data_IF_209598787245
#
_entry.id   IF_209598787245
#
_cell.length_a   1.000
_cell.length_b   1.000
_cell.length_c   1.000
_cell.angle_alpha   90.00
_cell.angle_beta   90.00
_cell.angle_gamma   90.00
#
_symmetry.space_group_name_H-M   'P 1'
#
loop_
_entity.id
_entity.type
_entity.pdbx_description
1 polymer ?
#
# COMPACT_ATOMS: atom_id res chain seq x y z
N UNK A 1 5.89 -13.78 19.15
CA UNK A 1 7.12 -12.51 19.04
C UNK A 1 7.07 -12.09 21.07
N UNK A 2 7.41 -12.12 22.20
CA UNK A 2 6.82 -11.53 23.25
C UNK A 2 8.19 -10.37 23.54
N UNK A 3 7.71 -9.11 22.42
CA UNK A 3 8.39 -8.40 22.78
C UNK A 3 7.32 -6.84 22.79
N UNK A 4 8.06 -5.60 23.50
CA UNK A 4 6.67 -4.45 23.98
C UNK A 4 6.80 -3.65 22.76
N UNK A 5 7.61 -3.70 21.95
CA UNK A 5 7.92 -2.77 20.62
C UNK A 5 8.18 -3.26 19.58
N UNK A 6 7.35 -3.37 18.36
CA UNK A 6 7.66 -3.82 16.74
C UNK A 6 7.76 -2.63 16.17
N UNK A 7 9.35 -2.48 15.40
CA UNK A 7 9.28 -1.65 14.18
C UNK A 7 9.73 -2.75 12.97
N UNK A 8 8.65 -2.17 11.81
CA UNK A 8 9.44 -2.79 10.62
C UNK A 8 9.96 -2.02 9.82
N UNK A 9 10.79 -2.51 9.08
CA UNK A 9 11.27 -1.36 7.60
C UNK A 9 11.09 -1.96 6.72
N UNK A 10 10.59 -1.16 5.57
CA UNK A 10 10.02 -1.56 4.23
C UNK A 10 10.60 -0.14 3.23
N UNK A 11 11.23 -0.81 1.90
CA UNK A 11 11.18 -0.14 1.49
C UNK A 11 10.14 0.42 0.16
N UNK A 12 9.01 -0.29 0.59
CA UNK A 12 7.60 0.08 -0.50
C UNK A 12 6.78 -0.74 -0.07
N UNK A 13 6.09 -0.37 1.77
CA UNK A 13 5.27 -0.76 2.40
C UNK A 13 3.99 -0.95 1.91
N UNK A 14 3.43 0.02 0.76
CA UNK A 14 1.92 -0.42 0.08
C UNK A 14 2.05 -0.66 -1.34
N UNK A 15 3.34 -0.82 -2.02
CA UNK A 15 3.35 -1.46 -3.37
C UNK A 15 3.03 -2.59 -3.42
N UNK A 16 3.39 -3.58 -2.73
CA UNK A 16 2.91 -5.41 -2.63
C UNK A 16 1.20 -5.00 -1.83
N UNK A 17 0.59 -6.12 -2.14
CA UNK A 17 -0.70 -6.53 -1.84
C UNK A 17 -1.31 -5.93 -0.49
N UNK A 18 -2.61 -5.96 -0.26
CA UNK A 18 -3.33 -5.47 0.78
C UNK A 18 -3.39 -6.45 1.57
N UNK A 19 -2.95 -7.53 1.30
CA UNK A 19 -2.85 -8.38 2.44
C UNK A 19 -1.99 -8.49 3.41
N UNK A 20 -0.62 -8.44 2.54
CA UNK A 20 1.03 -8.01 2.81
C UNK A 20 0.77 -6.81 3.69
N UNK A 21 0.13 -5.81 3.56
CA UNK A 21 -0.34 -4.95 4.11
C UNK A 21 -0.53 -4.86 5.39
N UNK A 22 -2.05 -5.68 5.51
CA UNK A 22 -2.31 -6.33 6.80
C UNK A 22 -1.32 -6.97 7.33
N UNK A 23 -0.73 -7.78 6.86
CA UNK A 23 0.29 -8.42 8.42
C UNK A 23 1.58 -7.91 9.19
N UNK A 24 1.76 -6.51 8.17
CA UNK A 24 2.76 -5.51 8.48
C UNK A 24 2.11 -4.80 9.19
N UNK A 25 0.95 -4.47 9.69
CA UNK A 25 -0.30 -3.17 9.92
C UNK A 25 -0.71 -4.72 11.63
N UNK A 26 -0.99 -5.53 11.21
CA UNK A 26 -1.48 -6.59 12.44
C UNK A 26 -0.13 -6.93 13.35
N UNK A 27 1.11 -7.44 12.78
CA UNK A 27 2.51 -7.27 13.13
C UNK A 27 3.11 -6.48 14.30
N UNK A 28 2.89 -4.91 13.78
CA UNK A 28 3.42 -3.20 14.09
C UNK A 28 2.42 -3.24 15.31
N UNK A 29 1.20 -3.15 15.11
CA UNK A 29 -0.17 -2.29 15.99
C UNK A 29 -1.32 -3.37 15.73
N UNK A 30 -1.28 -4.96 16.31
CA UNK A 30 -2.07 -5.83 17.01
C UNK A 30 -3.32 -5.37 16.72
N UNK A 31 -4.92 -5.86 15.74
CA UNK A 31 -5.75 -5.50 16.28
C UNK A 31 -6.96 -4.07 15.34
N UNK A 32 -5.23 -3.10 15.11
CA UNK A 32 -5.99 -1.58 14.74
C UNK A 32 -7.27 -1.71 13.38
N UNK A 33 -6.75 -2.88 12.65
CA UNK A 33 -7.34 -3.40 11.75
C UNK A 33 -8.73 -4.13 11.51
N UNK A 34 -8.73 -4.60 12.73
CA UNK A 34 -9.30 -5.91 12.99
C UNK A 34 -9.61 -7.27 12.89
N UNK A 35 -9.98 -8.10 12.61
CA UNK A 35 -9.53 -9.63 12.19
C UNK A 35 -9.49 -9.61 10.75
N UNK A 36 -8.56 -10.85 10.12
CA UNK A 36 -8.44 -10.47 8.94
C UNK A 36 -9.52 -10.49 7.80
N UNK A 37 -10.98 -11.20 8.61
CA UNK A 37 -12.04 -11.59 7.69
C UNK A 37 -13.04 -10.02 7.75
N UNK A 38 -12.60 -9.47 8.41
CA UNK A 38 -12.86 -8.04 8.51
C UNK A 38 -12.69 -7.23 7.77
N UNK A 39 -10.92 -7.16 8.09
CA UNK A 39 -10.20 -6.24 6.56
C UNK A 39 -10.57 -6.85 5.49
N UNK A 40 -10.56 -8.07 5.45
CA UNK A 40 -11.45 -8.24 3.83
C UNK A 40 -12.42 -7.60 3.46
N UNK A 41 -13.68 -7.85 4.44
CA UNK A 41 -14.48 -7.13 3.97
C UNK A 41 -14.55 -5.78 3.92
N UNK A 42 -14.11 -4.97 4.53
CA UNK A 42 -14.59 -3.68 4.78
C UNK A 42 -13.55 -2.72 4.25
N UNK A 43 -12.30 -3.43 4.07
CA UNK A 43 -11.25 -2.70 3.22
C UNK A 43 -11.03 -3.47 1.53
N UNK A 44 -10.43 -4.75 1.79
CA UNK A 44 -9.51 -5.20 0.91
C UNK A 44 -10.53 -5.90 -0.71
N UNK A 45 -11.64 -6.52 -0.53
CA UNK A 45 -13.10 -6.55 -1.45
C UNK A 45 -13.59 -5.31 -1.98
N UNK A 46 -14.00 -4.20 -1.29
CA UNK A 46 -14.22 -3.51 -1.96
C UNK A 46 -13.28 -2.22 -2.61
N UNK A 47 -11.76 -1.92 -2.38
CA UNK A 47 -10.99 -1.60 -3.09
C UNK A 47 -10.42 -2.57 -4.58
N UNK A 48 -10.74 -4.00 -4.74
CA UNK A 48 -10.24 -4.66 -5.63
C UNK A 48 -11.24 -4.14 -6.14
N UNK A 49 -13.11 -4.46 -6.03
CA UNK A 49 -13.92 -4.29 -7.08
C UNK A 49 -14.15 -3.39 -7.65
N UNK A 50 -13.48 -1.98 -7.14
CA UNK A 50 -13.17 -0.67 -7.31
C UNK A 50 -12.01 -0.36 -8.64
N UNK A 51 -11.33 -1.50 -8.72
CA UNK A 51 -9.68 -1.72 -9.35
C UNK A 51 -9.92 -2.23 -10.78
N UNK A 52 -11.23 -3.12 -10.82
CA UNK A 52 -11.59 -3.80 -12.16
C UNK A 52 -12.03 -2.88 -12.92
N UNK A 53 -12.01 -3.51 -14.31
CA UNK A 53 -11.68 -2.58 -15.46
C UNK A 53 -13.68 -2.26 -16.22
N UNK A 54 -14.60 -3.11 -15.81
CA UNK A 54 -15.57 -2.92 -16.06
C UNK A 54 -16.77 -2.21 -14.42
N UNK A 55 -15.72 -1.80 -13.28
CA UNK A 55 -16.62 -1.15 -12.08
C UNK A 55 -17.03 0.20 -12.39
N UNK A 56 -18.04 -0.18 -11.73
CA UNK A 56 -19.18 1.17 -11.73
C UNK A 56 -18.71 2.43 -11.12
N UNK A 57 -19.30 3.63 -11.25
CA UNK A 57 -18.68 4.91 -10.93
C UNK A 57 -18.88 5.06 -9.23
N UNK A 58 -20.06 4.42 -9.05
CA UNK A 58 -20.39 3.72 -7.65
C UNK A 58 -19.43 3.11 -6.88
N UNK A 59 -19.11 2.24 -7.42
CA UNK A 59 -17.75 1.25 -7.00
C UNK A 59 -16.43 2.05 -7.20
N UNK A 60 -16.14 2.53 -8.17
CA UNK A 60 -15.01 3.08 -8.09
C UNK A 60 -14.66 4.34 -6.98
N UNK A 61 -16.13 5.11 -6.43
CA UNK A 61 -15.88 6.17 -5.57
C UNK A 61 -16.13 5.16 -4.32
N UNK A 62 -16.72 4.33 -3.61
CA UNK A 62 -16.67 3.26 -2.81
C UNK A 62 -15.04 2.89 -2.40
N UNK A 63 -14.53 2.48 -3.37
CA UNK A 63 -13.14 2.10 -2.97
C UNK A 63 -12.29 3.40 -2.93
N UNK A 64 -12.58 4.22 -3.38
CA UNK A 64 -11.60 5.20 -3.36
C UNK A 64 -11.68 6.05 -1.96
N UNK A 65 -12.92 5.69 -1.53
CA UNK A 65 -13.73 6.08 -0.07
C UNK A 65 -12.89 5.64 0.91
N UNK A 66 -13.02 3.83 0.62
CA UNK A 66 -13.02 3.40 1.58
C UNK A 66 -10.69 3.18 1.72
N UNK A 67 -10.24 3.01 0.16
CA UNK A 67 -9.11 3.30 0.85
C UNK A 67 -8.50 4.56 1.32
N UNK A 68 -9.16 5.42 1.10
CA UNK A 68 -8.30 6.89 2.05
C UNK A 68 -8.99 6.67 3.34
N UNK A 69 -10.17 6.16 3.45
CA UNK A 69 -10.55 5.92 5.10
C UNK A 69 -9.37 5.15 5.92
N UNK A 70 -8.96 3.81 5.34
CA UNK A 70 -7.83 3.19 5.57
C UNK A 70 -6.83 4.11 5.80
N UNK A 71 -6.39 4.61 4.68
CA UNK A 71 -5.03 5.13 4.64
C UNK A 71 -4.48 6.11 5.51
N UNK A 72 -5.52 6.83 6.12
CA UNK A 72 -5.77 8.01 6.99
C UNK A 72 -5.43 7.05 8.92
N UNK A 73 -6.22 6.41 9.18
CA UNK A 73 -5.80 5.19 10.01
C UNK A 73 -4.02 4.68 10.20
N UNK A 74 -4.04 4.23 8.88
CA UNK A 74 -2.36 3.71 8.99
C UNK A 74 -1.16 4.49 8.52
N UNK A 75 -1.80 6.15 7.95
CA UNK A 75 -0.67 7.21 8.48
C UNK A 75 -0.30 7.41 9.67
N UNK A 76 -0.89 7.42 10.80
CA UNK A 76 -0.87 7.78 12.27
C UNK A 76 0.30 6.88 12.80
N UNK A 77 1.00 5.85 12.23
CA UNK A 77 2.62 4.84 12.18
C UNK A 77 3.00 4.51 11.57
N UNK A 78 2.88 4.89 9.97
CA UNK A 78 3.93 4.83 9.03
C UNK A 78 4.90 6.55 8.75
N UNK A 79 6.22 6.17 9.10
CA UNK A 79 7.38 6.80 8.63
C UNK A 79 7.43 6.73 7.70
N UNK A 80 7.09 7.79 6.45
CA UNK A 80 7.38 7.46 5.37
C UNK A 80 8.66 8.81 4.90
N UNK A 81 9.58 8.86 4.12
CA UNK A 81 10.82 9.56 3.90
C UNK A 81 10.94 9.47 2.31
N UNK A 82 10.95 10.02 1.52
CA UNK A 82 10.43 10.37 0.01
C UNK A 82 12.75 10.84 -0.11
N UNK A 83 12.89 10.38 -1.71
CA UNK A 83 14.27 10.81 -1.77
C UNK A 83 14.36 11.91 -2.17
N UNK A 84 13.24 12.82 -2.44
CA UNK A 84 13.03 14.27 -3.04
C UNK A 84 13.99 15.23 -2.41
N UNK A 85 14.19 14.87 -0.91
CA UNK A 85 15.66 15.28 0.40
C UNK A 85 16.99 14.84 -0.99
N UNK A 86 17.39 13.77 -0.81
CA UNK A 86 19.01 13.75 -1.70
C UNK A 86 18.54 14.04 -3.23
N UNK A 87 17.65 14.09 -3.83
CA UNK A 87 17.27 14.51 -5.33
C UNK A 87 17.91 15.61 -5.37
N UNK A 88 18.35 16.81 -4.11
CA UNK A 88 19.01 17.95 -5.04
C UNK A 88 20.34 17.80 -4.18
N UNK A 89 20.91 17.11 -4.56
CA UNK A 89 22.46 16.42 -3.81
C UNK A 89 22.92 15.18 -4.73
N UNK A 90 21.74 14.40 -5.43
CA UNK A 90 22.31 13.33 -6.44
C UNK A 90 22.15 13.96 -7.98
N UNK A 91 23.02 13.14 -9.03
CA UNK A 91 23.26 13.20 -10.42
C UNK A 91 21.53 13.09 -10.69
N UNK A 92 21.24 13.39 -12.06
CA UNK A 92 19.82 13.15 -11.96
C UNK A 92 19.69 11.92 -12.84
N UNK A 93 18.20 10.81 -12.09
CA UNK A 93 18.47 9.45 -12.22
C UNK A 93 18.07 9.45 -14.22
N UNK A 94 19.01 8.60 -15.00
CA UNK A 94 18.48 8.54 -15.94
C UNK A 94 17.71 7.47 -16.78
N UNK A 95 16.42 7.48 -17.21
CA UNK A 95 15.47 6.41 -17.45
C UNK A 95 15.67 6.39 -18.66
N UNK A 96 16.17 4.53 -19.24
CA UNK A 96 15.82 4.51 -20.48
C UNK A 96 14.72 3.49 -20.65
N UNK A 97 13.92 3.63 -21.68
CA UNK A 97 13.01 2.58 -22.17
C UNK A 97 13.30 2.33 -23.60
N UNK A 98 14.20 0.57 -23.69
CA UNK A 98 14.58 -0.18 -25.10
C UNK A 98 14.02 -1.25 -25.46
N UNK A 99 13.07 -0.85 -26.16
CA UNK A 99 12.45 -1.84 -26.89
C UNK A 99 12.86 -2.21 -27.82
N UNK A 100 13.04 -4.08 -27.34
CA UNK A 100 13.81 -4.56 -28.51
C UNK A 100 12.62 -5.75 -28.84
N UNK A 101 13.11 -5.98 -30.30
CA UNK A 101 12.54 -6.56 -30.89
C UNK A 101 12.46 -8.83 -30.54
N UNK A 102 11.51 -9.49 -30.84
CA UNK A 102 12.03 -10.79 -30.24
C UNK A 102 12.86 -11.23 -31.81
N UNK A 103 13.40 -11.82 -31.15
CA UNK A 103 14.32 -12.63 -32.57
C UNK A 103 13.20 -13.57 -33.23
N UNK A 104 13.40 -14.06 -34.60
CA UNK A 104 12.38 -15.34 -35.28
C UNK A 104 12.99 -16.39 -34.37
#
# INVERSE_FOLDING_TARGET
LPVSKRVLLSGTPLQNDLEEFYAMAEFTNPGLLGTVAEFRKQHLNPILVGREPDATDKEKARAERCQFEMFQKVNEFILRRTNTLNAKHLPPKLVQIVCCRMTE
#
